data_IF_141402194466
#
_entry.id   IF_141402194466
#
_cell.length_a   1.000
_cell.length_b   1.000
_cell.length_c   1.000
_cell.angle_alpha   90.00
_cell.angle_beta   90.00
_cell.angle_gamma   90.00
#
_symmetry.space_group_name_H-M   'P 1'
#
loop_
_entity.id
_entity.type
_entity.pdbx_description
1 polymer ?
#
# COMPACT_ATOMS: atom_id res chain seq x y z
N UNK A 1 -14.34 -6.21 15.80
CA UNK A 1 -14.13 -4.86 17.29
C UNK A 1 -13.20 -4.00 16.50
N UNK A 2 -13.13 -2.81 17.49
CA UNK A 2 -11.53 -2.11 16.87
C UNK A 2 -10.58 -2.58 17.38
N UNK A 3 -9.37 -2.67 17.13
CA UNK A 3 -7.85 -3.18 17.66
C UNK A 3 -7.44 -2.36 17.22
N UNK A 4 -6.42 -1.63 18.30
CA UNK A 4 -5.28 -0.45 18.28
C UNK A 4 -3.80 -1.62 18.80
N UNK A 5 -3.21 -0.69 18.06
CA UNK A 5 -1.93 -1.29 18.10
C UNK A 5 -0.59 -0.11 18.09
N UNK A 6 0.71 -0.38 18.32
CA UNK A 6 1.74 0.71 17.89
C UNK A 6 2.62 -0.51 17.05
N UNK A 7 3.52 -0.04 16.31
CA UNK A 7 4.75 -1.11 15.67
C UNK A 7 6.21 -0.61 16.45
N UNK A 8 7.08 -1.59 16.79
CA UNK A 8 8.20 -1.57 17.41
C UNK A 8 9.00 -2.41 16.56
N UNK A 9 10.34 -1.63 16.08
CA UNK A 9 11.34 -2.14 15.62
C UNK A 9 12.50 -2.83 17.01
N UNK A 10 12.31 -4.77 16.55
CA UNK A 10 12.59 -4.99 17.40
C UNK A 10 14.18 -5.41 17.09
N UNK A 11 14.29 -5.23 15.29
CA UNK A 11 15.75 -5.56 14.93
C UNK A 11 15.89 -4.61 13.43
N UNK A 12 16.30 -3.02 13.72
CA UNK A 12 16.39 -2.08 13.12
C UNK A 12 17.70 -2.82 11.89
N UNK A 13 17.62 -3.09 10.49
CA UNK A 13 18.58 -3.30 9.26
C UNK A 13 19.09 -2.18 9.00
N UNK A 14 20.05 -1.69 9.30
CA UNK A 14 21.18 -0.46 8.59
C UNK A 14 21.47 -0.49 7.32
N UNK A 15 21.18 -1.47 6.52
CA UNK A 15 21.58 -1.79 5.07
C UNK A 15 20.95 -1.44 4.15
N UNK A 16 21.39 -0.71 2.69
CA UNK A 16 20.77 0.16 1.91
C UNK A 16 20.19 -0.36 0.95
N UNK A 17 18.58 -0.21 1.17
CA UNK A 17 17.61 -0.81 0.55
C UNK A 17 17.93 -1.18 -0.93
N UNK A 18 18.26 0.35 -1.64
CA UNK A 18 18.83 0.05 -3.00
C UNK A 18 19.79 -0.98 -3.64
N UNK A 19 20.11 -1.30 -2.60
CA UNK A 19 21.44 -2.41 -3.03
C UNK A 19 21.19 -4.12 -3.18
N UNK A 20 19.42 -3.96 -2.35
CA UNK A 20 18.87 -5.12 -1.93
C UNK A 20 18.26 -5.97 -3.40
N UNK A 21 18.23 -7.26 -3.45
CA UNK A 21 18.11 -8.15 -4.73
C UNK A 21 16.56 -8.40 -4.74
N UNK A 22 15.79 -7.58 -6.18
CA UNK A 22 14.31 -7.60 -5.64
C UNK A 22 13.89 -9.23 -6.09
N UNK A 23 12.62 -9.91 -5.89
CA UNK A 23 12.15 -10.79 -6.13
C UNK A 23 10.32 -10.61 -5.77
N UNK A 24 10.10 -11.69 -5.79
CA UNK A 24 7.93 -11.79 -5.99
C UNK A 24 7.72 -11.36 -4.39
N UNK A 25 8.49 -11.62 -3.21
CA UNK A 25 8.03 -11.48 -1.70
C UNK A 25 8.68 -9.87 -1.80
N UNK A 26 9.21 -9.40 -2.24
CA UNK A 26 10.17 -8.06 -2.00
C UNK A 26 10.97 -7.92 -2.54
N UNK A 27 12.17 -7.19 -1.29
CA UNK A 27 13.53 -7.03 -1.54
C UNK A 27 14.60 -7.77 -0.85
N UNK A 28 15.33 -8.92 -1.34
CA UNK A 28 16.32 -9.67 -0.98
C UNK A 28 17.69 -9.30 0.19
N UNK A 29 17.50 -9.04 1.54
CA UNK A 29 18.47 -8.61 2.33
C UNK A 29 19.59 -9.31 2.32
N UNK A 30 21.15 -9.45 2.01
CA UNK A 30 21.83 -10.59 1.99
C UNK A 30 22.46 -10.25 3.56
N UNK A 31 22.54 -8.86 4.30
CA UNK A 31 23.13 -8.81 5.40
C UNK A 31 21.80 -9.63 6.92
N UNK A 32 20.54 -9.36 6.50
CA UNK A 32 19.43 -10.12 7.87
C UNK A 32 19.20 -11.17 7.00
N UNK A 33 19.53 -11.98 5.85
CA UNK A 33 19.04 -12.84 5.19
C UNK A 33 17.26 -13.12 4.82
N UNK A 34 16.74 -11.83 4.84
CA UNK A 34 15.42 -11.36 5.19
C UNK A 34 14.81 -11.03 3.75
N UNK A 35 13.20 -11.32 3.20
CA UNK A 35 12.76 -10.43 2.30
C UNK A 35 12.45 -9.28 3.47
N UNK A 36 13.22 -8.04 2.20
CA UNK A 36 12.13 -6.51 2.90
C UNK A 36 10.74 -6.73 1.71
N UNK A 37 9.66 -6.11 2.75
CA UNK A 37 8.45 -5.79 2.12
C UNK A 37 8.81 -4.13 1.97
N UNK A 38 8.18 -3.64 1.05
CA UNK A 38 8.56 -1.84 1.20
C UNK A 38 7.06 -1.52 1.22
N UNK A 39 6.49 -0.95 2.53
CA UNK A 39 5.56 -0.49 2.94
C UNK A 39 5.39 1.00 2.90
N UNK A 40 6.52 1.54 2.47
CA UNK A 40 7.11 3.09 2.75
C UNK A 40 6.35 3.94 1.74
N UNK A 41 5.14 3.28 0.96
CA UNK A 41 4.24 4.07 -0.13
C UNK A 41 2.94 3.73 0.33
N UNK A 42 2.78 2.75 1.73
CA UNK A 42 1.27 2.72 1.73
C UNK A 42 0.89 3.84 3.03
N UNK A 43 -0.84 3.84 2.54
CA UNK A 43 -1.44 4.38 3.71
C UNK A 43 -1.25 3.57 4.62
N UNK A 44 -1.62 4.58 6.00
CA UNK A 44 -1.50 3.78 7.58
C UNK A 44 -2.58 2.92 7.85
N UNK A 45 -3.89 2.78 7.14
CA UNK A 45 -5.01 1.38 6.72
C UNK A 45 -4.37 0.88 6.11
N UNK A 46 -3.80 0.94 5.57
CA UNK A 46 -2.59 -0.33 4.31
C UNK A 46 -1.96 -1.09 5.22
N UNK A 47 -1.43 -0.21 5.55
CA UNK A 47 0.14 -0.52 6.68
C UNK A 47 -0.90 -1.70 7.65
N UNK A 48 -1.94 -1.03 8.43
CA UNK A 48 -2.29 -1.37 9.81
C UNK A 48 -3.37 -3.34 9.24
N UNK A 49 -3.72 -3.26 7.92
CA UNK A 49 -4.31 -4.15 7.34
C UNK A 49 -3.43 -5.40 7.15
N UNK A 50 -2.56 -4.69 6.47
CA UNK A 50 -1.06 -5.55 6.07
C UNK A 50 -0.74 -6.39 7.60
N UNK A 51 -0.05 -5.65 8.67
CA UNK A 51 0.47 -6.46 9.50
C UNK A 51 -0.12 -7.14 10.24
N UNK A 52 -1.85 -6.82 10.16
CA UNK A 52 -3.16 -7.93 11.00
C UNK A 52 -2.50 -9.20 10.42
N UNK A 53 -3.25 -8.88 8.53
CA UNK A 53 -2.68 -10.08 8.09
C UNK A 53 -1.80 -10.93 8.17
N UNK A 54 -0.70 -10.46 8.60
CA UNK A 54 0.77 -11.75 8.85
C UNK A 54 1.45 -11.36 10.16
N UNK A 55 0.27 -11.31 11.33
CA UNK A 55 0.75 -10.78 12.80
C UNK A 55 1.48 -11.90 12.85
N UNK A 56 1.55 -13.17 12.43
CA UNK A 56 1.67 -14.19 13.13
C UNK A 56 3.17 -15.06 12.10
N UNK A 57 3.64 -13.72 11.29
CA UNK A 57 5.06 -14.20 10.59
C UNK A 57 5.80 -12.95 10.60
N UNK A 58 7.23 -13.37 11.39
CA UNK A 58 8.59 -12.62 11.61
C UNK A 58 8.98 -11.67 10.28
N UNK A 59 7.99 -10.33 9.24
CA UNK A 59 8.13 -9.98 8.56
C UNK A 59 9.40 -8.66 8.98
N UNK A 60 10.27 -8.13 7.57
CA UNK A 60 11.22 -7.71 7.39
C UNK A 60 10.09 -6.59 6.63
N UNK A 61 9.95 -5.29 7.33
CA UNK A 61 9.09 -4.33 6.07
C UNK A 61 9.96 -2.59 6.56
N UNK A 62 10.21 -2.08 5.26
CA UNK A 62 10.48 -0.77 5.23
C UNK A 62 9.31 0.07 5.48
N UNK A 63 9.51 0.89 5.92
CA UNK A 63 8.56 2.19 6.63
C UNK A 63 9.00 3.48 7.19
N UNK A 64 8.39 4.78 6.70
CA UNK A 64 8.42 5.95 6.95
C UNK A 64 8.87 6.05 8.59
N UNK A 65 9.39 7.02 9.00
CA UNK A 65 9.26 7.16 10.08
C UNK A 65 8.37 7.52 10.94
N UNK A 66 7.78 8.49 10.56
CA UNK A 66 5.97 8.77 10.77
C UNK A 66 5.02 7.72 11.00
N UNK A 67 5.17 6.52 10.27
CA UNK A 67 4.29 4.96 10.38
C UNK A 67 4.73 4.83 11.30
N UNK A 68 5.73 4.76 11.93
CA UNK A 68 6.36 4.20 13.24
C UNK A 68 5.73 4.85 14.70
N UNK A 69 5.69 6.04 14.39
CA UNK A 69 5.25 6.77 15.72
C UNK A 69 3.61 6.94 15.81
N UNK A 70 3.04 5.95 14.87
CA UNK A 70 1.47 6.27 14.79
C UNK A 70 0.59 4.96 16.02
N UNK A 71 -0.53 5.25 16.12
CA UNK A 71 -1.07 4.20 16.62
C UNK A 71 -2.09 3.47 15.72
N UNK A 72 -2.15 2.68 15.20
CA UNK A 72 -3.07 1.79 14.34
C UNK A 72 -4.52 1.22 14.84
N UNK A 73 -5.15 1.32 14.12
CA UNK A 73 -6.79 1.41 14.13
C UNK A 73 -6.94 0.42 12.77
N UNK A 74 -7.58 -1.25 13.57
CA UNK A 74 -7.33 -1.87 12.86
C UNK A 74 -9.30 -2.43 12.72
N UNK A 75 -10.33 -2.30 12.25
CA UNK A 75 -11.49 -3.00 12.50
C UNK A 75 -11.52 -4.76 11.51
N UNK A 76 -11.46 -5.52 12.27
CA UNK A 76 -11.99 -6.87 12.11
C UNK A 76 -13.40 -6.48 11.59
N UNK A 77 -13.49 -6.90 10.34
CA UNK A 77 -14.97 -7.75 10.12
C UNK A 77 -15.29 -8.55 10.43
N UNK A 78 -16.27 -9.32 11.21
CA UNK A 78 -16.37 -10.53 11.65
C UNK A 78 -16.80 -11.43 10.75
N UNK A 79 -15.73 -12.04 9.57
CA UNK A 79 -16.65 -13.09 8.96
C UNK A 79 -17.03 -14.00 9.92
N UNK A 80 -18.66 -13.92 9.52
CA UNK A 80 -19.57 -14.44 10.25
C UNK A 80 -19.25 -16.12 9.82
N UNK A 81 -18.85 -17.20 10.41
CA UNK A 81 -18.52 -18.77 9.76
C UNK A 81 -19.98 -19.09 10.10
N UNK A 82 -20.87 -19.37 8.70
CA UNK A 82 -21.95 -20.00 8.90
C UNK A 82 -21.97 -21.55 8.66
N UNK A 83 -21.09 -21.83 9.65
CA UNK A 83 -21.03 -22.97 10.45
C UNK A 83 -22.40 -24.08 11.48
N UNK A 84 -23.63 -23.17 10.83
CA UNK A 84 -24.96 -23.49 11.50
C UNK A 84 -25.83 -24.58 11.25
N UNK A 85 -25.43 -25.08 10.29
CA UNK A 85 -26.42 -26.00 9.27
C UNK A 85 -26.05 -27.40 9.45
N UNK A 86 -24.91 -27.72 10.21
CA UNK A 86 -24.23 -29.09 10.15
C UNK A 86 -25.23 -30.48 11.12
N UNK A 87 -25.90 -29.98 11.87
CA UNK A 87 -26.25 -30.70 12.59
C UNK A 87 -27.89 -31.06 12.13
N UNK A 88 -28.50 -31.54 11.12
CA UNK A 88 -29.68 -32.52 11.51
C UNK A 88 -30.06 -33.62 10.26
N UNK A 89 -29.21 -34.66 9.96
CA UNK A 89 -29.19 -36.12 9.15
C UNK A 89 -28.57 -37.04 9.60
N UNK A 90 -28.57 -37.88 10.54
CA UNK A 90 -30.34 -38.75 10.34
C UNK A 90 -29.48 -39.68 11.46
N UNK A 91 -30.29 -39.87 12.46
CA UNK A 91 -30.31 -40.65 13.76
C UNK A 91 -31.64 -41.86 13.57
N UNK A 92 -31.38 -41.98 11.71
CA UNK A 92 -31.87 -42.97 11.26
C UNK A 92 -31.09 -44.42 10.60
N UNK A 93 -30.13 -45.52 11.60
CA UNK A 93 -29.94 -46.43 11.76
C UNK A 93 -30.05 -47.30 12.58
N UNK A 94 -31.27 -47.23 12.73
CA UNK A 94 -31.98 -48.23 13.71
C UNK A 94 -33.18 -48.79 13.60
N UNK A 95 -32.95 -49.59 11.83
CA UNK A 95 -33.91 -50.60 12.21
C UNK A 95 -33.64 -51.47 10.37
N UNK A 96 -33.71 -52.47 9.99
CA UNK A 96 -34.23 -53.46 9.21
C UNK A 96 -32.71 -54.08 8.31
N UNK A 97 -32.96 -55.11 9.03
CA UNK A 97 -31.75 -56.03 7.81
C UNK A 97 -32.55 -56.28 6.58
N UNK A 98 -32.18 -55.77 5.56
CA UNK A 98 -32.08 -56.17 3.88
C UNK A 98 -31.07 -56.71 3.14
N UNK A 99 -30.86 -58.14 2.65
CA UNK A 99 -29.90 -58.51 1.80
C UNK A 99 -30.10 -58.02 0.11
N UNK A 100 -28.74 -57.27 -0.30
CA UNK A 100 -28.90 -57.78 -1.77
C UNK A 100 -29.44 -56.89 -2.57
N UNK A 101 -29.53 -55.96 -3.65
CA UNK A 101 -29.36 -56.06 -5.03
C UNK A 101 -28.22 -55.34 -5.75
N UNK A 102 -27.13 -55.29 -6.11
CA UNK A 102 -26.62 -54.57 -7.23
C UNK A 102 -27.17 -53.72 -7.74
N UNK A 103 -26.87 -52.46 -8.13
CA UNK A 103 -27.97 -51.48 -9.12
C UNK A 103 -26.42 -50.49 -9.47
N UNK A 104 -26.60 -50.63 -10.31
CA UNK A 104 -25.57 -50.03 -11.31
C UNK A 104 -25.40 -48.50 -11.15
N UNK A 105 -24.37 -47.76 -11.34
CA UNK A 105 -23.98 -46.41 -11.00
C UNK A 105 -24.89 -45.78 -12.20
N UNK A 106 -25.30 -44.81 -11.41
CA UNK A 106 -26.58 -43.75 -12.15
C UNK A 106 -25.41 -42.69 -11.60
N UNK A 107 -25.30 -41.82 -13.72
CA UNK A 107 -24.91 -41.09 -13.49
C UNK A 107 -25.30 -39.81 -12.82
N UNK A 108 -24.92 -39.34 -11.81
CA UNK A 108 -25.61 -37.98 -10.95
C UNK A 108 -25.21 -36.94 -12.07
N UNK A 109 -26.36 -36.67 -12.71
CA UNK A 109 -26.17 -35.21 -13.59
C UNK A 109 -26.53 -34.10 -12.22
N UNK A 110 -25.53 -33.55 -12.20
CA UNK A 110 -25.12 -32.09 -11.28
C UNK A 110 -26.33 -31.22 -11.72
N UNK A 111 -26.97 -30.82 -11.69
CA UNK A 111 -27.87 -29.78 -11.81
C UNK A 111 -27.82 -28.79 -10.72
N UNK A 112 -26.61 -28.41 -11.19
CA UNK A 112 -26.41 -26.77 -10.43
C UNK A 112 -27.34 -25.60 -10.52
N UNK A 113 -28.18 -25.71 -9.70
CA UNK A 113 -29.01 -24.63 -9.15
C UNK A 113 -28.14 -23.58 -9.37
N UNK A 114 -27.74 -22.53 -10.54
CA UNK A 114 -26.85 -21.61 -10.52
C UNK A 114 -27.06 -20.97 -9.11
N UNK A 115 -26.37 -20.72 -8.24
CA UNK A 115 -26.84 -19.62 -6.84
C UNK A 115 -27.05 -18.32 -7.58
N UNK A 116 -28.38 -17.58 -7.85
CA UNK A 116 -29.09 -16.86 -8.05
C UNK A 116 -28.46 -15.72 -6.79
N UNK A 117 -26.91 -14.92 -7.11
CA UNK A 117 -26.61 -13.98 -7.01
C UNK A 117 -27.24 -12.71 -7.01
N UNK A 118 -28.29 -12.84 -5.60
CA UNK A 118 -29.13 -11.55 -5.33
C UNK A 118 -27.82 -10.40 -5.20
N UNK A 119 -27.53 -9.95 -6.50
CA UNK A 119 -26.66 -8.83 -6.42
C UNK A 119 -27.16 -7.83 -5.08
N UNK A 120 -26.67 -7.40 -4.36
CA UNK A 120 -27.27 -6.60 -3.76
C UNK A 120 -26.36 -5.39 -3.93
N UNK A 121 -27.42 -4.74 -5.25
CA UNK A 121 -26.80 -3.09 -5.46
C UNK A 121 -25.35 -3.25 -6.23
N UNK A 122 -25.01 -2.64 -7.66
CA UNK A 122 -24.20 -2.34 -8.53
C UNK A 122 -23.75 -1.10 -7.35
N UNK A 123 -23.03 -1.52 -5.91
CA UNK A 123 -21.86 -0.17 -5.84
C UNK A 123 -21.92 0.94 -7.10
N UNK A 124 -22.40 1.52 -7.72
CA UNK A 124 -21.92 2.84 -8.49
C UNK A 124 -21.15 3.59 -7.89
N UNK A 125 -19.55 3.08 -8.08
CA UNK A 125 -18.60 4.15 -8.14
C UNK A 125 -19.00 4.81 -9.31
N UNK A 126 -19.93 5.95 -9.23
CA UNK A 126 -19.54 6.78 -10.36
C UNK A 126 -17.58 7.08 -10.50
N UNK A 127 -17.24 6.33 -10.79
CA UNK A 127 -15.84 6.44 -11.68
C UNK A 127 -16.09 7.89 -12.24
N UNK A 128 -16.45 8.82 -12.08
CA UNK A 128 -16.39 10.15 -12.72
C UNK A 128 -14.73 9.75 -13.87
N UNK A 129 -14.85 9.51 -14.65
CA UNK A 129 -14.25 9.28 -16.31
C UNK A 129 -13.72 10.98 -15.63
N UNK A 130 -12.37 10.87 -15.09
CA UNK A 130 -11.84 12.30 -15.52
C UNK A 130 -11.18 12.19 -16.44
N UNK A 131 -11.38 13.19 -17.55
CA UNK A 131 -10.69 13.13 -18.79
C UNK A 131 -9.22 13.48 -18.38
N UNK A 132 -8.29 12.82 -19.20
CA UNK A 132 -7.22 12.25 -18.76
C UNK A 132 -6.43 13.38 -19.68
N UNK A 133 -5.55 14.29 -19.71
CA UNK A 133 -4.25 14.31 -20.98
C UNK A 133 -2.54 14.33 -20.34
N UNK A 134 -1.82 13.65 -21.30
CA UNK A 134 -0.60 13.60 -21.43
C UNK A 134 0.33 15.02 -21.49
N UNK A 135 0.61 15.60 -20.91
CA UNK A 135 1.45 16.58 -20.72
C UNK A 135 3.14 16.64 -20.04
N UNK A 136 3.80 17.41 -20.82
CA UNK A 136 5.71 17.35 -20.18
C UNK A 136 5.44 18.18 -19.15
N UNK A 137 6.18 18.31 -18.11
CA UNK A 137 6.55 18.96 -17.20
C UNK A 137 7.69 19.53 -16.68
N UNK A 138 8.00 20.36 -16.92
CA UNK A 138 9.93 20.99 -16.95
C UNK A 138 9.85 22.09 -16.20
N UNK A 139 10.91 21.74 -15.58
CA UNK A 139 11.89 22.92 -14.33
C UNK A 139 12.69 22.27 -13.34
N UNK A 140 12.78 23.50 -12.67
CA UNK A 140 13.95 22.68 -11.76
C UNK A 140 13.56 22.83 -10.12
N UNK A 141 13.81 21.41 -9.61
CA UNK A 141 13.59 21.02 -7.95
C UNK A 141 14.67 21.35 -7.43
N UNK A 142 14.13 22.56 -6.57
CA UNK A 142 15.00 23.49 -5.74
C UNK A 142 14.35 23.19 -3.96
N UNK A 143 15.62 23.65 -3.38
CA UNK A 143 15.76 23.76 -1.75
C UNK A 143 14.69 25.37 -1.78
N UNK A 144 13.57 25.23 -0.92
CA UNK A 144 12.62 26.40 -0.85
C UNK A 144 13.56 27.22 0.37
N UNK A 145 14.30 27.13 0.98
CA UNK A 145 14.98 28.19 2.03
C UNK A 145 16.35 28.48 1.06
N UNK A 146 17.01 28.14 0.19
CA UNK A 146 17.93 28.24 -0.64
C UNK A 146 18.09 29.10 -1.73
N UNK A 147 16.68 28.30 -2.35
CA UNK A 147 16.58 28.55 -3.93
C UNK A 147 17.49 27.99 -5.06
N UNK A 148 18.41 26.94 -4.46
CA UNK A 148 19.53 26.07 -4.86
C UNK A 148 18.91 24.81 -5.47
N UNK A 149 19.48 23.93 -6.17
CA UNK A 149 19.27 22.32 -6.19
C UNK A 149 19.77 21.60 -4.64
N UNK A 150 18.58 20.67 -4.47
CA UNK A 150 19.01 19.99 -3.51
C UNK A 150 20.42 19.14 -3.71
N UNK A 151 21.23 19.27 -2.57
CA UNK A 151 22.83 18.80 -2.68
C UNK A 151 23.04 17.34 -2.90
N UNK A 152 23.34 17.17 -4.09
CA UNK A 152 23.22 15.57 -4.90
C UNK A 152 24.09 14.75 -3.71
N UNK A 153 25.35 15.56 -3.36
CA UNK A 153 26.21 14.53 -2.07
C UNK A 153 24.79 13.91 -0.72
N UNK A 154 24.26 14.97 -0.15
CA UNK A 154 23.43 14.30 0.94
C UNK A 154 22.25 13.66 0.57
N UNK A 155 21.72 14.10 -1.02
CA UNK A 155 20.18 13.22 -2.05
C UNK A 155 21.15 12.65 -2.97
N UNK A 156 21.79 11.56 -3.23
CA UNK A 156 22.05 10.61 -3.91
C UNK A 156 20.90 10.04 -4.82
N UNK A 157 21.12 10.03 -5.76
CA UNK A 157 20.15 8.98 -6.81
C UNK A 157 18.56 9.85 -7.08
N UNK A 158 18.41 11.25 -6.45
CA UNK A 158 17.06 11.83 -6.54
C UNK A 158 16.10 11.66 -7.60
N UNK A 159 15.35 11.38 -7.35
CA UNK A 159 13.65 10.91 -8.72
C UNK A 159 12.79 11.63 -8.28
N UNK A 160 11.83 12.11 -9.14
CA UNK A 160 10.66 12.59 -9.28
C UNK A 160 9.68 11.54 -10.00
N UNK A 161 8.25 11.66 -9.06
CA UNK A 161 7.14 11.13 -9.97
C UNK A 161 6.26 12.57 -10.26
N UNK A 162 5.49 12.42 -10.55
CA UNK A 162 4.03 13.29 -10.53
C UNK A 162 2.86 12.48 -10.96
N UNK A 163 2.01 12.59 -10.02
CA UNK A 163 0.83 11.54 -10.16
C UNK A 163 1.15 10.23 -10.70
N UNK A 164 1.99 9.53 -9.94
CA UNK A 164 2.57 8.17 -9.88
C UNK A 164 3.46 7.88 -11.52
N UNK A 165 3.59 8.83 -12.46
CA UNK A 165 4.04 8.49 -13.71
C UNK A 165 5.02 7.30 -13.52
N UNK A 166 5.49 6.52 -14.46
CA UNK A 166 6.54 5.80 -14.25
C UNK A 166 7.35 5.31 -15.73
N UNK A 167 8.75 5.35 -15.84
CA UNK A 167 9.21 5.13 -14.65
C UNK A 167 9.96 6.49 -13.67
N UNK A 168 9.92 6.92 -12.64
CA UNK A 168 10.34 7.98 -11.87
C UNK A 168 11.59 8.95 -12.94
N UNK A 169 11.73 10.03 -12.82
CA UNK A 169 13.14 10.67 -13.50
C UNK A 169 13.80 11.36 -12.77
N UNK A 170 15.18 10.79 -12.99
CA UNK A 170 16.03 11.01 -12.23
C UNK A 170 16.24 12.58 -12.31
N UNK A 171 16.70 13.54 -10.99
CA UNK A 171 16.76 14.65 -11.36
C UNK A 171 18.50 15.26 -11.46
N UNK A 172 18.73 16.38 -12.25
CA UNK A 172 19.82 16.90 -12.25
C UNK A 172 20.56 17.45 -11.08
N UNK A 173 21.36 16.75 -10.57
CA UNK A 173 21.80 17.30 -9.13
C UNK A 173 22.41 18.88 -9.19
N UNK A 174 23.10 18.59 -10.23
CA UNK A 174 24.02 20.55 -10.17
C UNK A 174 22.98 21.27 -10.98
N UNK A 175 22.11 21.37 -11.73
CA UNK A 175 21.22 22.36 -11.57
C UNK A 175 19.57 22.00 -11.91
N UNK A 176 19.25 20.74 -11.20
CA UNK A 176 17.98 20.63 -10.55
C UNK A 176 17.02 20.85 -11.84
N UNK A 177 17.29 20.34 -12.54
CA UNK A 177 16.57 20.43 -14.29
C UNK A 177 15.62 19.06 -13.62
N UNK A 178 14.58 19.20 -14.52
CA UNK A 178 13.68 18.03 -14.49
C UNK A 178 12.84 18.12 -15.90
N UNK A 179 12.63 17.27 -16.81
CA UNK A 179 11.42 16.93 -17.74
C UNK A 179 10.46 15.75 -18.04
N UNK A 180 9.75 15.49 -16.97
CA UNK A 180 8.85 14.30 -17.16
C UNK A 180 7.34 14.34 -17.71
N UNK A 181 6.59 13.42 -18.51
CA UNK A 181 5.66 13.09 -18.81
C UNK A 181 4.81 12.72 -17.79
N UNK A 182 3.79 13.34 -17.76
CA UNK A 182 2.29 12.75 -16.41
C UNK A 182 0.60 12.52 -16.88
N UNK A 183 0.37 11.97 -16.87
CA UNK A 183 -1.55 11.70 -16.93
C UNK A 183 -1.60 13.10 -16.02
N UNK A 184 -2.56 14.01 -16.37
CA UNK A 184 -3.30 14.65 -15.44
C UNK A 184 -4.29 15.45 -15.49
N UNK A 185 -5.60 15.29 -14.85
CA UNK A 185 -6.82 15.33 -14.47
C UNK A 185 -6.90 16.89 -15.45
N UNK A 186 -8.16 17.07 -16.71
CA UNK A 186 -8.49 18.40 -17.28
C UNK A 186 -9.29 19.40 -16.18
N UNK A 187 -9.81 18.89 -15.46
CA UNK A 187 -10.69 19.56 -14.50
C UNK A 187 -9.78 19.84 -13.17
N UNK A 188 -8.53 19.24 -12.55
CA UNK A 188 -7.49 18.94 -11.50
C UNK A 188 -6.93 20.69 -11.29
N UNK A 189 -7.06 20.80 -10.10
CA UNK A 189 -5.97 22.03 -9.23
C UNK A 189 -4.55 21.61 -8.92
N UNK A 190 -4.53 20.53 -9.01
CA UNK A 190 -2.92 19.80 -8.16
C UNK A 190 -2.56 18.77 -8.78
N UNK A 191 -1.28 18.78 -8.56
CA UNK A 191 -0.20 17.20 -9.09
C UNK A 191 -0.32 16.94 -7.63
N UNK A 192 0.37 15.78 -7.64
CA UNK A 192 1.01 15.09 -6.26
C UNK A 192 2.40 14.79 -6.84
N UNK A 193 3.40 15.31 -6.03
CA UNK A 193 4.78 14.87 -6.58
C UNK A 193 5.35 13.93 -5.62
N UNK A 194 5.89 13.24 -6.10
CA UNK A 194 6.95 11.88 -5.13
C UNK A 194 8.10 11.94 -5.21
N UNK A 195 9.16 12.36 -4.37
CA UNK A 195 10.16 12.42 -4.23
C UNK A 195 11.29 11.84 -3.44
N UNK A 196 12.09 11.11 -4.27
CA UNK A 196 13.00 9.69 -3.34
C UNK A 196 14.43 10.20 -3.54
N UNK A 197 14.99 9.80 -2.44
CA UNK A 197 16.57 9.18 -2.70
C UNK A 197 17.49 8.89 -1.49
N UNK A 198 17.73 7.67 -2.08
CA UNK A 198 17.48 6.55 -0.83
C UNK A 198 16.43 6.41 -0.44
N UNK A 199 17.35 6.44 1.40
CA UNK A 199 15.65 6.64 2.42
C UNK A 199 14.98 7.73 2.72
N UNK A 200 15.21 8.63 1.93
CA UNK A 200 14.76 9.92 1.50
C UNK A 200 13.02 9.64 1.11
N UNK A 201 12.19 10.31 1.38
CA UNK A 201 10.71 10.26 1.19
C UNK A 201 10.45 11.47 1.23
N UNK A 202 9.42 11.77 -0.02
CA UNK A 202 8.20 12.86 0.12
C UNK A 202 6.98 12.74 -0.88
N UNK A 203 6.00 13.05 -0.35
CA UNK A 203 4.74 12.60 -1.53
C UNK A 203 4.12 14.05 -0.47
N UNK A 204 3.46 14.77 -1.71
CA UNK A 204 2.64 16.24 -1.44
C UNK A 204 1.90 16.45 -2.59
N UNK A 205 1.16 17.00 -2.46
CA UNK A 205 0.78 18.23 -3.09
C UNK A 205 1.10 19.07 -3.59
N UNK A 206 0.91 19.58 -4.94
CA UNK A 206 1.59 21.07 -5.53
C UNK A 206 0.25 21.74 -6.32
N UNK A 207 0.24 22.97 -6.39
CA UNK A 207 -0.88 23.70 -6.98
C UNK A 207 -0.59 23.31 -8.68
N UNK A 208 -1.84 23.25 -9.13
CA UNK A 208 -1.51 22.91 -10.64
C UNK A 208 -2.50 23.88 -11.64
N UNK A 209 -1.99 24.33 -12.31
CA UNK A 209 -3.79 25.21 -13.51
C UNK A 209 -3.19 24.80 -14.68
N UNK A 210 -3.74 24.17 -15.21
CA UNK A 210 -4.45 23.40 -17.03
C UNK A 210 -4.24 24.56 -17.83
N UNK A 211 -4.50 26.44 -17.54
CA UNK A 211 -4.31 26.82 -18.44
C UNK A 211 -2.96 27.87 -18.58
N UNK A 212 -1.96 27.35 -17.65
CA UNK A 212 -0.39 27.15 -17.63
C UNK A 212 -0.06 26.78 -18.78
N UNK A 213 -0.29 25.67 -19.24
CA UNK A 213 -0.35 24.45 -20.04
C UNK A 213 -0.23 25.02 -21.44
N UNK A 214 0.84 24.95 -22.17
CA UNK A 214 1.21 25.87 -23.58
C UNK A 214 2.00 24.52 -24.36
N UNK A 215 1.03 24.17 -25.74
CA UNK A 215 2.15 22.93 -26.65
C UNK A 215 1.73 21.75 -25.89
N UNK A 216 1.22 21.12 -24.79
CA UNK A 216 1.24 20.70 -24.18
C UNK A 216 2.45 20.71 -22.95
N UNK A 217 3.24 21.54 -23.11
CA UNK A 217 3.96 22.02 -22.04
C UNK A 217 4.03 22.37 -20.52
N UNK A 218 4.15 22.27 -19.89
CA UNK A 218 3.71 22.94 -18.21
C UNK A 218 5.29 23.47 -17.74
N UNK A 219 5.85 24.47 -17.84
CA UNK A 219 6.76 25.12 -17.16
C UNK A 219 6.63 25.76 -15.47
N UNK A 220 7.20 24.59 -14.75
CA UNK A 220 7.14 24.69 -13.17
C UNK A 220 7.79 24.00 -12.03
N UNK A 221 8.51 25.43 -11.67
CA UNK A 221 9.26 24.79 -10.61
C UNK A 221 8.79 24.12 -9.83
N UNK A 222 9.26 23.10 -8.59
CA UNK A 222 9.39 22.02 -7.51
C UNK A 222 9.94 23.26 -6.32
N UNK A 223 9.29 23.69 -5.14
CA UNK A 223 10.46 24.15 -4.11
C UNK A 223 9.81 22.99 -3.15
N UNK A 224 10.62 22.28 -2.19
CA UNK A 224 10.43 21.74 -1.27
C UNK A 224 11.21 22.47 -0.19
N UNK A 225 10.90 22.45 1.25
CA UNK A 225 11.39 22.52 3.10
C UNK A 225 12.41 21.21 2.80
N UNK A 226 13.69 20.94 2.44
CA UNK A 226 14.13 19.73 2.73
C UNK A 226 13.76 19.24 4.20
N UNK A 227 13.46 19.96 5.31
CA UNK A 227 12.87 18.86 6.44
C UNK A 227 11.79 18.31 6.30
N UNK A 228 10.37 18.54 5.11
CA UNK A 228 9.59 17.78 4.94
C UNK A 228 10.12 15.89 4.17
N UNK A 229 11.60 16.19 3.73
CA UNK A 229 11.91 14.83 3.77
C UNK A 229 11.70 14.03 4.47
N UNK A 230 11.02 12.84 4.47
CA UNK A 230 10.66 11.86 5.70
C UNK A 230 11.93 10.82 5.61
N UNK A 231 12.62 10.35 6.41
CA UNK A 231 13.55 9.18 6.74
C UNK A 231 12.72 7.60 6.62
N UNK A 232 12.78 6.94 5.72
CA UNK A 232 12.62 5.76 5.27
C UNK A 232 13.57 4.68 6.37
N UNK A 233 13.06 3.79 7.20
CA UNK A 233 13.97 2.22 7.69
C UNK A 233 13.32 1.24 7.30
N UNK A 234 13.91 0.74 7.46
CA UNK A 234 14.16 -0.81 7.34
C UNK A 234 14.04 -1.58 8.50
N UNK A 235 12.46 -1.70 9.04
CA UNK A 235 12.80 -2.55 10.12
C UNK A 235 12.60 -4.67 10.26
N UNK A 236 13.54 -4.31 10.37
CA UNK A 236 13.82 -6.36 10.41
C UNK A 236 13.20 -6.09 11.86
N UNK A 237 12.29 -7.81 11.77
CA UNK A 237 11.63 -8.70 12.79
C UNK A 237 10.21 -7.85 13.15
N UNK A 238 9.16 -6.78 12.78
CA UNK A 238 8.54 -6.01 13.24
C UNK A 238 7.69 -7.02 14.45
N UNK A 239 7.96 -5.90 15.80
CA UNK A 239 6.90 -6.36 16.72
C UNK A 239 5.45 -5.82 16.80
N UNK A 240 4.35 -6.46 16.81
CA UNK A 240 2.86 -5.56 17.23
C UNK A 240 2.50 -5.52 18.73
N UNK A 241 2.86 -4.51 19.19
CA UNK A 241 2.52 -4.26 20.73
C UNK A 241 0.68 -3.85 20.92
N UNK A 242 0.12 -4.78 21.14
CA UNK A 242 -1.99 -4.50 21.03
C UNK A 242 -1.73 -3.36 22.53
N UNK A 243 -2.52 -2.28 22.41
CA UNK A 243 -3.20 -1.62 23.50
C UNK A 243 -4.36 -2.54 24.13
N UNK A 244 -3.90 -3.06 24.88
CA UNK A 244 -4.91 -4.17 26.26
C UNK A 244 -5.74 -2.89 26.14
N UNK A 245 -7.55 -2.80 26.17
CA UNK A 245 -8.38 -2.19 27.10
C UNK A 245 -8.41 -3.03 28.11
N UNK A 246 -8.20 -1.99 29.23
CA UNK A 246 -8.17 -2.70 30.90
C UNK A 246 -9.90 -2.48 30.79
N UNK A 247 -10.29 -3.63 30.42
CA UNK A 247 -11.86 -3.91 30.96
C UNK A 247 -12.06 -3.27 32.60
N UNK A 248 -12.24 -2.58 32.65
CA UNK A 248 -13.01 -2.55 33.99
C UNK A 248 -14.17 -2.54 34.35
N UNK A 249 -14.07 -3.87 35.06
CA UNK A 249 -15.04 -4.82 35.47
C UNK A 249 -15.06 -3.40 37.16
N UNK A 250 -16.31 -2.64 36.73
CA UNK A 250 -16.94 -2.23 38.25
C UNK A 250 -17.79 -3.33 38.33
N UNK A 251 -17.04 -3.29 39.73
CA UNK A 251 -17.72 -4.54 41.08
C UNK A 251 -18.85 -3.47 41.39
#
# INVERSE_FOLDING_TARGET
MKKKFTLEIANPCSENFDNMIPNSQGSFCSSCAKNVIDLSRKTNSEVARFIVENKDQNICARLKTTQLEEEFVHQETSKMNNLKYAAVAASILLASNVTGQEKTPVKTEINESVPKSNILGKIAVSQTVQEEISITIKGKLLDAKTNRPLNGKIYPNLTLSINDSQPPMKIDSKTGDFSITSLVPKKGEALMITISSGDYYLSKTIPFDLKKVKGNVLHQNIKINTEELIKVYIAGGLGINYSEKKVIREN
#
